data_IF_301739936978
#
_entry.id   IF_301739936978
#
_cell.length_a   1.000
_cell.length_b   1.000
_cell.length_c   1.000
_cell.angle_alpha   90.00
_cell.angle_beta   90.00
_cell.angle_gamma   90.00
#
_symmetry.space_group_name_H-M   'P 1'
#
loop_
_entity.id
_entity.type
_entity.pdbx_description
1 polymer ?
#
# COMPACT_ATOMS: atom_id res chain seq x y z
N UNK A 1 -38.83 43.18 33.05
CA UNK A 1 -37.75 43.16 33.27
C UNK A 1 -36.99 42.82 32.62
N UNK A 2 -35.33 43.21 31.73
CA UNK A 2 -34.63 42.64 31.24
C UNK A 2 -33.50 42.43 32.05
N UNK A 3 -32.85 41.01 31.98
CA UNK A 3 -32.00 40.23 32.84
C UNK A 3 -30.64 40.07 31.35
N UNK A 4 -29.93 40.72 31.77
CA UNK A 4 -28.78 41.06 31.13
C UNK A 4 -27.58 39.75 31.55
N UNK A 5 -27.34 38.93 31.15
CA UNK A 5 -26.26 37.99 31.30
C UNK A 5 -25.32 38.22 30.46
N UNK A 6 -23.80 38.22 30.66
CA UNK A 6 -22.77 38.52 29.85
C UNK A 6 -22.09 37.47 30.27
N UNK A 7 -21.88 35.71 29.48
CA UNK A 7 -20.62 35.03 29.62
C UNK A 7 -19.93 35.17 28.04
N UNK A 8 -19.03 35.29 28.44
CA UNK A 8 -17.81 34.83 27.29
C UNK A 8 -17.00 35.96 26.32
N UNK A 9 -15.97 36.12 26.31
CA UNK A 9 -15.04 36.59 25.23
C UNK A 9 -15.58 36.39 23.59
N UNK A 10 -16.26 37.24 22.96
CA UNK A 10 -16.56 37.20 22.01
C UNK A 10 -17.98 38.57 21.60
N UNK A 11 -17.29 39.23 20.26
CA UNK A 11 -18.21 40.46 20.02
C UNK A 11 -19.46 40.18 19.64
N UNK A 12 -20.53 39.56 20.28
CA UNK A 12 -21.94 39.58 19.94
C UNK A 12 -22.84 39.53 21.44
N UNK A 13 -23.87 40.73 21.38
CA UNK A 13 -24.67 40.87 22.67
C UNK A 13 -25.94 40.24 21.80
N UNK A 14 -26.75 39.10 22.35
CA UNK A 14 -27.96 38.57 22.31
C UNK A 14 -28.80 38.85 23.57
N UNK A 15 -30.12 39.84 22.83
CA UNK A 15 -30.96 40.26 24.14
C UNK A 15 -32.24 39.26 22.90
N UNK A 16 -32.31 38.33 23.87
CA UNK A 16 -33.54 37.65 24.45
C UNK A 16 -34.82 38.43 25.07
N UNK A 17 -35.36 38.70 24.12
CA UNK A 17 -37.12 39.11 24.85
C UNK A 17 -37.87 37.86 25.61
N UNK A 18 -37.70 37.81 26.68
CA UNK A 18 -38.77 36.73 27.25
C UNK A 18 -40.19 37.21 26.45
N UNK A 19 -41.01 36.22 26.03
CA UNK A 19 -41.93 36.30 25.55
C UNK A 19 -41.86 36.22 24.04
N UNK A 20 -41.73 35.11 23.18
CA UNK A 20 -42.01 34.23 22.34
C UNK A 20 -41.33 32.77 21.96
N UNK A 21 -42.28 31.53 22.57
CA UNK A 21 -41.46 30.36 22.38
C UNK A 21 -41.68 30.34 20.37
N UNK A 22 -42.98 30.57 20.16
CA UNK A 22 -42.74 30.67 18.87
C UNK A 22 -42.01 31.10 17.39
N UNK A 23 -40.84 31.65 18.03
CA UNK A 23 -39.65 32.27 17.11
C UNK A 23 -38.17 31.29 17.32
N UNK A 24 -38.46 31.04 18.32
CA UNK A 24 -37.33 29.89 17.86
C UNK A 24 -38.14 28.58 17.13
N UNK A 25 -39.11 27.71 17.49
CA UNK A 25 -39.67 27.21 16.35
C UNK A 25 -39.39 27.52 14.80
N UNK A 26 -39.78 28.26 14.30
CA UNK A 26 -39.55 28.99 12.88
C UNK A 26 -38.44 29.21 12.20
N UNK A 27 -37.06 29.43 13.55
CA UNK A 27 -36.13 29.36 12.82
C UNK A 27 -35.43 28.27 12.98
N UNK A 28 -35.84 26.94 13.66
CA UNK A 28 -35.43 26.01 13.53
C UNK A 28 -36.52 25.24 12.54
N UNK A 29 -37.55 25.36 12.16
CA UNK A 29 -38.23 25.20 10.71
C UNK A 29 -37.48 25.69 9.24
N UNK A 30 -36.57 26.97 9.66
CA UNK A 30 -36.57 27.27 8.39
C UNK A 30 -34.89 26.67 8.19
N UNK A 31 -34.27 26.52 9.58
CA UNK A 31 -32.77 25.96 9.57
C UNK A 31 -32.96 24.17 8.78
N UNK A 32 -34.18 23.64 9.35
CA UNK A 32 -34.05 22.36 8.73
C UNK A 32 -34.90 22.07 6.95
N UNK A 33 -35.43 23.05 6.53
CA UNK A 33 -35.56 23.04 5.33
C UNK A 33 -34.62 23.68 4.21
N UNK A 34 -32.96 23.90 4.57
CA UNK A 34 -31.81 23.55 3.76
C UNK A 34 -31.23 22.36 4.00
N UNK A 35 -32.21 21.90 4.51
CA UNK A 35 -31.41 19.92 4.69
C UNK A 35 -31.34 19.64 3.58
N UNK A 36 -30.16 18.78 2.90
CA UNK A 36 -29.77 17.89 2.02
C UNK A 36 -29.84 18.80 0.43
N UNK A 37 -29.05 19.90 0.25
CA UNK A 37 -27.61 20.27 -0.67
C UNK A 37 -26.89 18.54 -1.17
N UNK A 38 -26.77 17.99 -1.45
CA UNK A 38 -25.51 16.81 -2.03
C UNK A 38 -24.09 17.56 -1.88
N UNK A 39 -23.46 17.12 -0.68
CA UNK A 39 -21.93 18.01 -0.57
C UNK A 39 -21.08 17.07 -1.74
N UNK A 40 -20.62 18.75 -2.21
CA UNK A 40 -19.90 18.52 -3.02
C UNK A 40 -18.37 18.29 -2.74
N UNK A 41 -18.20 18.34 -1.42
CA UNK A 41 -16.77 17.66 -1.13
C UNK A 41 -16.12 16.45 -1.94
N UNK A 42 -16.85 15.48 -2.24
CA UNK A 42 -16.11 14.92 -3.75
C UNK A 42 -15.67 15.25 -4.85
N UNK A 43 -14.28 15.77 -5.04
CA UNK A 43 -13.85 16.51 -5.84
C UNK A 43 -12.90 15.77 -6.65
N UNK A 44 -12.99 15.60 -8.64
CA UNK A 44 -11.70 15.03 -9.21
C UNK A 44 -10.74 15.86 -8.62
N UNK A 45 -9.57 15.21 -9.11
CA UNK A 45 -8.12 15.96 -8.90
C UNK A 45 -7.63 16.16 -10.52
N UNK A 46 -8.18 17.34 -10.58
CA UNK A 46 -7.42 17.73 -11.96
C UNK A 46 -5.81 18.30 -12.21
N UNK A 47 -5.23 18.18 -10.96
CA UNK A 47 -3.84 18.51 -10.50
C UNK A 47 -3.50 17.36 -9.62
N UNK A 48 -1.98 16.88 -10.07
CA UNK A 48 -1.56 16.06 -9.00
C UNK A 48 -0.57 16.86 -8.09
N UNK A 49 -0.67 16.07 -6.73
CA UNK A 49 0.29 17.21 -6.07
C UNK A 49 1.93 17.06 -6.68
N UNK A 50 2.35 18.13 -6.24
CA UNK A 50 3.81 18.28 -6.75
C UNK A 50 4.93 17.88 -6.17
N UNK A 51 5.80 17.42 -6.51
CA UNK A 51 6.76 16.77 -5.86
C UNK A 51 7.75 18.39 -5.50
N UNK A 52 8.73 18.04 -3.87
CA UNK A 52 9.22 18.63 -3.90
C UNK A 52 8.95 19.87 -2.65
N UNK A 53 8.03 19.47 -2.05
CA UNK A 53 7.45 20.18 -0.63
C UNK A 53 7.84 19.43 0.53
N UNK A 54 7.75 17.88 0.36
CA UNK A 54 7.92 16.79 1.50
C UNK A 54 9.28 16.26 1.40
N UNK A 55 8.65 16.03 2.92
CA UNK A 55 10.29 15.30 3.35
C UNK A 55 11.08 14.95 3.22
N UNK A 56 12.78 15.24 2.99
CA UNK A 56 13.90 15.01 2.48
C UNK A 56 14.31 15.54 1.06
N UNK A 57 13.13 17.09 0.50
CA UNK A 57 13.27 17.43 -1.23
C UNK A 57 14.05 18.54 -1.39
N UNK A 58 14.07 19.12 0.02
CA UNK A 58 14.30 20.57 -0.22
C UNK A 58 15.54 21.00 0.95
N UNK A 59 15.34 20.85 2.42
CA UNK A 59 16.23 21.11 2.89
C UNK A 59 16.87 19.83 3.92
N UNK A 60 18.06 19.44 3.23
CA UNK A 60 18.83 18.13 4.08
C UNK A 60 19.37 19.08 5.26
N UNK A 61 18.63 20.30 5.65
CA UNK A 61 19.33 20.80 7.25
C UNK A 61 18.66 20.81 8.49
N UNK A 62 17.05 20.34 8.02
CA UNK A 62 15.84 20.17 8.83
C UNK A 62 15.77 18.89 8.69
N UNK A 63 16.84 17.86 8.96
CA UNK A 63 16.34 16.76 9.09
C UNK A 63 15.84 15.93 9.83
N UNK A 64 14.75 15.68 9.70
CA UNK A 64 13.61 14.83 10.82
C UNK A 64 14.41 13.04 11.46
N UNK A 65 14.68 13.16 12.48
CA UNK A 65 15.05 11.82 12.97
C UNK A 65 14.21 10.33 12.80
N UNK A 66 12.85 10.80 12.51
CA UNK A 66 11.94 9.51 12.12
C UNK A 66 13.01 8.84 10.70
N UNK A 67 12.60 7.68 11.05
CA UNK A 67 12.85 6.38 9.75
C UNK A 67 11.93 5.53 9.86
N UNK A 68 11.40 5.19 8.39
CA UNK A 68 10.20 3.99 8.31
C UNK A 68 11.47 2.68 8.65
N UNK A 69 10.51 1.50 8.71
CA UNK A 69 11.66 0.07 8.60
C UNK A 69 11.86 0.21 6.72
N UNK A 70 11.72 0.45 6.09
CA UNK A 70 11.99 0.44 4.78
C UNK A 70 13.29 1.05 4.40
N UNK A 71 13.51 1.89 5.33
CA UNK A 71 14.62 2.89 5.52
C UNK A 71 15.66 2.32 5.78
N UNK A 72 15.55 1.24 6.76
CA UNK A 72 16.57 0.62 7.12
C UNK A 72 17.93 0.08 6.09
N UNK A 73 19.28 -0.27 6.38
CA UNK A 73 19.98 -0.35 5.65
C UNK A 73 20.06 -1.73 4.64
N UNK A 74 19.17 -2.02 3.67
CA UNK A 74 18.88 -3.37 2.58
C UNK A 74 19.78 -2.69 1.51
N UNK A 75 20.34 -3.71 0.92
CA UNK A 75 21.01 -3.68 -0.42
C UNK A 75 22.00 -2.84 -0.62
N UNK A 76 22.98 -2.68 0.23
CA UNK A 76 24.41 -1.76 0.52
C UNK A 76 25.62 -2.07 -0.50
N UNK A 77 25.06 -3.07 -1.48
CA UNK A 77 25.96 -3.21 -2.69
C UNK A 77 25.50 -3.15 -4.06
N UNK A 78 26.13 -2.69 -4.58
CA UNK A 78 25.54 -2.78 -5.84
C UNK A 78 26.39 -3.60 -6.84
N UNK A 79 25.42 -4.83 -7.56
CA UNK A 79 26.00 -5.79 -8.27
C UNK A 79 26.87 -5.35 -9.68
N UNK A 80 27.69 -5.41 -10.33
CA UNK A 80 28.17 -5.08 -11.33
C UNK A 80 27.84 -6.53 -12.57
N UNK A 81 27.46 -5.98 -13.72
CA UNK A 81 27.60 -6.69 -14.82
C UNK A 81 28.91 -7.18 -15.09
N UNK A 82 29.09 -9.16 -15.08
CA UNK A 82 30.21 -10.03 -15.22
C UNK A 82 30.27 -9.99 -17.01
N UNK A 83 31.12 -10.50 -17.22
CA UNK A 83 31.87 -10.78 -18.50
C UNK A 83 30.93 -11.79 -18.99
N UNK A 84 30.12 -11.58 -19.92
CA UNK A 84 29.35 -12.71 -20.40
C UNK A 84 27.86 -12.46 -19.77
N UNK A 85 27.68 -11.41 -19.22
CA UNK A 85 26.32 -11.06 -18.92
C UNK A 85 25.81 -9.94 -19.67
N UNK A 86 26.84 -9.43 -20.53
CA UNK A 86 26.41 -8.13 -21.49
C UNK A 86 26.79 -6.94 -21.15
N UNK A 87 28.05 -6.77 -20.53
CA UNK A 87 28.94 -5.77 -19.87
C UNK A 87 28.54 -4.52 -21.30
N UNK A 88 28.88 -3.28 -21.13
CA UNK A 88 28.85 -2.33 -21.50
C UNK A 88 29.70 -2.53 -22.65
N UNK A 89 30.51 -2.76 -22.42
CA UNK A 89 32.22 -3.40 -23.44
C UNK A 89 32.20 -4.37 -24.44
N UNK A 90 31.04 -5.46 -24.08
CA UNK A 90 30.68 -6.32 -24.77
C UNK A 90 29.75 -5.36 -26.01
N UNK A 91 28.99 -4.83 -25.29
CA UNK A 91 27.35 -4.15 -26.12
C UNK A 91 28.28 -3.00 -27.17
N UNK A 92 29.00 -2.40 -26.97
CA UNK A 92 29.90 -1.58 -27.88
C UNK A 92 30.42 -2.17 -29.26
N UNK A 93 30.82 -3.56 -29.09
CA UNK A 93 31.70 -4.32 -29.93
C UNK A 93 30.69 -5.04 -30.68
N UNK A 94 29.26 -4.92 -30.23
CA UNK A 94 28.12 -5.81 -31.00
C UNK A 94 27.85 -5.60 -32.18
N UNK A 95 27.71 -6.36 -33.83
CA UNK A 95 26.49 -5.56 -34.80
C UNK A 95 25.36 -6.37 -34.40
N UNK A 96 24.42 -6.02 -33.52
CA UNK A 96 22.86 -5.68 -33.22
C UNK A 96 22.20 -6.55 -34.38
N UNK A 97 22.57 -5.40 -35.66
CA UNK A 97 21.87 -5.94 -36.52
C UNK A 97 21.58 -7.34 -37.21
N UNK A 98 22.87 -7.53 -37.37
CA UNK A 98 23.31 -8.78 -37.73
C UNK A 98 22.80 -10.11 -36.95
N UNK A 99 23.20 -9.93 -36.05
CA UNK A 99 22.48 -10.97 -34.34
C UNK A 99 20.98 -11.05 -34.40
N UNK A 100 20.48 -10.16 -35.01
CA UNK A 100 19.01 -10.08 -34.48
C UNK A 100 18.26 -10.86 -35.85
N UNK A 101 18.93 -10.48 -37.34
CA UNK A 101 18.12 -10.97 -38.32
C UNK A 101 18.70 -12.54 -38.27
N UNK A 102 19.88 -13.05 -37.65
CA UNK A 102 20.25 -14.35 -37.83
C UNK A 102 19.36 -14.80 -36.63
N UNK A 103 18.90 -14.55 -35.81
CA UNK A 103 18.18 -15.34 -34.79
C UNK A 103 16.23 -15.03 -35.11
N UNK A 104 16.33 -14.13 -36.39
CA UNK A 104 14.91 -13.87 -36.78
C UNK A 104 14.77 -14.96 -37.67
N UNK A 105 15.55 -15.33 -38.56
CA UNK A 105 15.46 -16.44 -39.56
C UNK A 105 15.88 -17.48 -38.88
N UNK A 106 16.75 -18.04 -37.99
CA UNK A 106 16.54 -19.37 -37.16
C UNK A 106 15.28 -19.41 -36.30
N UNK A 107 14.40 -18.61 -35.86
CA UNK A 107 13.17 -18.49 -35.10
C UNK A 107 12.27 -19.23 -36.39
N UNK A 108 12.27 -18.19 -37.51
CA UNK A 108 11.25 -18.71 -38.37
C UNK A 108 11.71 -19.83 -38.79
N UNK A 109 12.53 -20.58 -39.67
CA UNK A 109 12.80 -22.33 -39.27
C UNK A 109 12.46 -22.67 -38.83
N UNK A 110 12.42 -22.81 -37.24
CA UNK A 110 11.80 -23.26 -35.94
C UNK A 110 10.47 -23.41 -35.92
N UNK A 111 9.75 -22.05 -35.97
CA UNK A 111 8.41 -22.05 -36.25
C UNK A 111 7.82 -22.82 -37.86
N UNK A 112 8.36 -22.78 -38.69
CA UNK A 112 7.78 -23.28 -39.95
C UNK A 112 8.01 -24.87 -39.94
N UNK A 113 9.28 -25.46 -38.98
CA UNK A 113 9.52 -26.66 -39.08
C UNK A 113 8.24 -27.71 -37.82
N UNK A 114 7.87 -26.41 -36.88
CA UNK A 114 6.98 -26.78 -35.83
C UNK A 114 4.98 -26.46 -36.73
N UNK A 115 5.25 -25.64 -37.79
CA UNK A 115 4.00 -25.77 -38.73
C UNK A 115 3.82 -26.85 -39.00
N UNK A 116 4.55 -28.25 -40.32
CA UNK A 116 4.89 -29.52 -40.49
C UNK A 116 4.50 -30.16 -39.67
N UNK A 117 4.50 -30.14 -38.24
CA UNK A 117 4.43 -31.14 -37.44
C UNK A 117 2.57 -30.86 -36.67
N UNK A 118 1.86 -29.23 -36.62
CA UNK A 118 0.83 -29.39 -36.33
C UNK A 118 0.27 -28.61 -37.66
N UNK A 119 -0.32 -30.03 -37.98
CA UNK A 119 -1.55 -29.84 -38.55
C UNK A 119 -2.49 -29.10 -37.97
N UNK A 120 -3.49 -28.40 -38.39
CA UNK A 120 -4.88 -28.03 -37.98
C UNK A 120 -5.58 -28.82 -37.57
N UNK A 121 -6.02 -29.48 -36.03
CA UNK A 121 -6.99 -30.16 -35.65
C UNK A 121 -8.03 -28.82 -35.30
N UNK A 122 -8.72 -29.03 -36.22
CA UNK A 122 -10.19 -28.11 -36.30
C UNK A 122 -10.52 -28.49 -34.98
N UNK A 123 -10.44 -27.51 -33.87
CA UNK A 123 -11.37 -28.48 -32.34
C UNK A 123 -12.56 -26.84 -33.45
N UNK A 124 -13.77 -27.16 -32.69
CA UNK A 124 -15.09 -26.40 -32.46
C UNK A 124 -15.24 -25.18 -32.19
N UNK A 125 -15.16 -24.07 -32.31
CA UNK A 125 -15.06 -23.08 -31.27
C UNK A 125 -16.50 -23.62 -30.83
N UNK A 126 -16.19 -23.77 -29.03
CA UNK A 126 -16.85 -23.84 -28.10
C UNK A 126 -17.48 -22.78 -27.79
N UNK A 127 -18.71 -22.97 -27.64
CA UNK A 127 -18.76 -21.29 -27.08
C UNK A 127 -18.67 -20.96 -26.24
N UNK A 128 -18.50 -19.05 -26.18
CA UNK A 128 -18.41 -18.72 -25.17
C UNK A 128 -19.28 -18.75 -23.59
N UNK A 129 -18.74 -19.32 -22.64
CA UNK A 129 -19.16 -19.34 -21.04
C UNK A 129 -19.53 -17.90 -21.15
N UNK A 130 -20.27 -16.95 -20.23
CA UNK A 130 -20.38 -15.95 -19.43
C UNK A 130 -19.30 -15.96 -18.36
N UNK A 131 -18.90 -15.48 -18.01
CA UNK A 131 -17.95 -15.02 -17.02
C UNK A 131 -18.79 -14.33 -15.83
N UNK A 132 -19.17 -15.95 -15.15
CA UNK A 132 -19.90 -15.93 -13.49
C UNK A 132 -18.64 -16.80 -13.05
N UNK A 133 -18.02 -15.61 -12.32
CA UNK A 133 -17.91 -15.92 -10.63
C UNK A 133 -16.52 -16.67 -10.58
N UNK A 134 -15.34 -15.91 -11.11
CA UNK A 134 -14.11 -16.27 -10.59
C UNK A 134 -13.50 -16.36 -9.04
N UNK A 135 -14.71 -15.93 -8.51
CA UNK A 135 -14.26 -16.00 -6.85
C UNK A 135 -14.80 -17.19 -5.89
N UNK A 136 -13.97 -18.14 -6.49
CA UNK A 136 -13.57 -19.40 -5.56
C UNK A 136 -12.26 -19.33 -4.69
N UNK A 137 -12.19 -19.06 -3.43
CA UNK A 137 -10.93 -19.47 -2.82
C UNK A 137 -10.45 -20.82 -2.28
N UNK A 138 -9.76 -21.07 -3.37
CA UNK A 138 -9.33 -22.54 -3.73
C UNK A 138 -7.74 -22.12 -2.53
N UNK A 139 -8.36 -22.60 -1.40
CA UNK A 139 -7.99 -22.79 -0.54
C UNK A 139 -6.78 -24.27 -0.89
N UNK A 140 -5.47 -23.57 -0.86
CA UNK A 140 -4.22 -24.80 -0.71
C UNK A 140 -4.17 -24.82 0.89
N UNK A 141 -4.28 -26.15 0.78
CA UNK A 141 -3.99 -26.84 2.00
C UNK A 141 -2.73 -27.71 1.63
N UNK A 142 -1.47 -26.67 1.26
CA UNK A 142 -0.53 -27.79 0.90
C UNK A 142 0.41 -27.73 2.45
N UNK A 143 -0.16 -28.94 3.04
CA UNK A 143 0.60 -30.05 4.22
C UNK A 143 2.10 -30.69 3.58
N UNK A 144 2.97 -29.80 3.66
CA UNK A 144 4.08 -29.63 3.42
C UNK A 144 4.96 -30.22 4.47
N UNK A 145 4.88 -31.28 5.02
CA UNK A 145 5.89 -32.12 5.33
C UNK A 145 7.19 -31.93 5.90
N UNK A 146 7.87 -30.59 6.76
CA UNK A 146 9.39 -30.52 6.63
C UNK A 146 9.65 -30.26 7.93
N UNK A 147 10.02 -31.88 8.01
CA UNK A 147 11.35 -32.07 9.15
C UNK A 147 11.00 -31.30 10.00
N UNK A 148 11.28 -31.97 11.53
CA UNK A 148 11.76 -31.72 13.01
C UNK A 148 13.33 -31.55 13.19
N UNK A 149 13.61 -30.76 13.23
CA UNK A 149 14.92 -30.10 13.52
C UNK A 149 14.96 -29.00 14.57
N UNK A 150 13.96 -28.12 14.59
CA UNK A 150 14.06 -27.08 15.48
C UNK A 150 13.89 -27.00 16.99
N UNK A 151 13.24 -27.69 17.42
CA UNK A 151 12.74 -28.11 19.09
C UNK A 151 13.60 -27.85 19.87
N UNK A 152 14.57 -28.28 19.66
CA UNK A 152 15.69 -27.39 20.97
C UNK A 152 15.97 -25.53 20.95
N UNK A 153 16.19 -25.27 19.65
CA UNK A 153 16.18 -23.67 19.69
C UNK A 153 15.20 -23.00 20.37
N UNK A 154 13.39 -23.94 20.01
CA UNK A 154 12.28 -23.35 20.52
C UNK A 154 12.02 -23.33 22.59
N UNK A 155 12.75 -24.96 23.20
CA UNK A 155 12.84 -24.92 24.15
C UNK A 155 14.16 -23.35 24.83
N UNK A 156 15.84 -24.01 24.21
CA UNK A 156 16.32 -22.41 24.57
C UNK A 156 15.47 -21.33 24.69
N UNK A 157 14.79 -20.79 24.07
CA UNK A 157 14.17 -19.90 24.06
C UNK A 157 12.60 -19.66 25.17
N UNK A 158 11.87 -20.71 25.05
CA UNK A 158 11.29 -20.59 26.44
C UNK A 158 12.23 -20.43 27.85
N UNK A 159 13.08 -21.03 27.67
CA UNK A 159 13.82 -20.93 29.21
C UNK A 159 14.29 -19.91 29.62
N UNK A 160 14.74 -19.02 28.38
CA UNK A 160 15.43 -17.36 28.91
C UNK A 160 14.27 -16.74 29.30
N UNK A 161 12.48 -16.76 28.50
CA UNK A 161 11.99 -15.95 28.82
C UNK A 161 11.21 -16.32 30.08
N UNK A 162 11.39 -17.64 30.23
CA UNK A 162 10.98 -17.70 32.16
C UNK A 162 11.83 -17.22 32.89
N UNK A 163 13.42 -17.06 32.87
CA UNK A 163 14.04 -16.62 33.55
C UNK A 163 13.91 -14.60 33.18
N UNK A 164 13.79 -14.30 32.53
CA UNK A 164 13.51 -12.62 32.18
C UNK A 164 12.41 -12.41 33.54
N UNK A 165 10.86 -13.31 33.41
CA UNK A 165 9.86 -13.45 33.49
C UNK A 165 10.12 -13.49 35.09
N UNK A 166 11.04 -14.10 35.77
CA UNK A 166 11.33 -14.57 37.12
C UNK A 166 12.37 -13.06 37.74
N UNK A 167 13.26 -12.66 36.89
CA UNK A 167 13.96 -11.84 37.34
C UNK A 167 13.21 -10.25 37.42
N UNK A 168 11.88 -10.35 36.17
CA UNK A 168 11.40 -8.70 36.49
C UNK A 168 10.54 -8.54 37.70
N UNK A 169 9.52 -10.22 38.04
CA UNK A 169 8.99 -10.18 39.12
C UNK A 169 9.52 -9.94 40.15
N UNK A 170 11.39 -10.31 40.74
CA UNK A 170 11.83 -9.94 41.88
C UNK A 170 11.75 -8.88 42.01
N UNK A 171 12.61 -8.54 40.54
CA UNK A 171 12.88 -6.40 40.74
C UNK A 171 11.39 -5.45 41.23
N UNK A 172 10.45 -6.21 40.61
CA UNK A 172 9.23 -5.35 40.61
C UNK A 172 8.74 -5.72 42.52
N UNK A 173 8.39 -6.66 42.69
CA UNK A 173 8.55 -7.13 44.39
C UNK A 173 9.78 -6.19 45.63
N UNK A 174 10.58 -6.42 44.66
CA UNK A 174 12.05 -5.34 45.34
C UNK A 174 11.74 -3.94 45.23
N UNK A 175 11.14 -3.60 44.05
CA UNK A 175 10.83 -2.26 43.99
C UNK A 175 9.51 -1.80 44.65
N UNK A 176 8.50 -2.46 44.88
CA UNK A 176 7.38 -2.01 45.98
C UNK A 176 8.05 -2.36 47.07
#
# INVERSE_FOLDING_TARGET
MYAVEVTGTAVYVTVVRKEDEKYQERIHRSFLYFGSLMTTAARPTFEPARGGGGRNEKDLGALSKQYSSRDLPGHTKLKYRQPGQGTSEELKAKDFRRELEERERAALYERDGKKIIREPSKRPRLEQAPASNLDADDSLDEDEDSDDSDEDDTAELMAELNRIKKERAQEEAKRT
#
